data_IF_025898863240
#
_entry.id   IF_025898863240
#
_cell.length_a   1.000
_cell.length_b   1.000
_cell.length_c   1.000
_cell.angle_alpha   90.00
_cell.angle_beta   90.00
_cell.angle_gamma   90.00
#
_symmetry.space_group_name_H-M   'P 1'
#
loop_
_entity.id
_entity.type
_entity.pdbx_description
1 polymer ?
#
# COMPACT_ATOMS: atom_id res chain seq x y z
N UNK A 1 -51.11 18.77 -8.06
CA UNK A 1 -50.77 20.24 -7.21
C UNK A 1 -49.65 19.34 -6.27
N UNK A 2 -48.30 19.57 -6.22
CA UNK A 2 -47.00 18.29 -6.08
C UNK A 2 -46.93 19.23 -4.81
N UNK A 3 -47.35 18.45 -3.41
CA UNK A 3 -47.17 18.76 -2.22
C UNK A 3 -45.30 19.34 -2.49
N UNK A 4 -44.95 19.99 -2.06
CA UNK A 4 -43.70 20.77 -2.25
C UNK A 4 -43.34 20.97 -0.64
N UNK A 5 -44.35 20.98 0.31
CA UNK A 5 -43.80 21.27 2.16
C UNK A 5 -43.63 20.00 2.74
N UNK A 6 -44.00 18.79 2.33
CA UNK A 6 -43.65 17.44 2.54
C UNK A 6 -41.85 17.11 2.00
N UNK A 7 -41.61 17.66 1.07
CA UNK A 7 -40.03 17.47 0.13
C UNK A 7 -39.14 18.60 1.15
N UNK A 8 -39.98 19.95 1.53
CA UNK A 8 -39.11 20.76 2.31
C UNK A 8 -38.82 20.20 3.93
N UNK A 9 -39.83 19.97 4.25
CA UNK A 9 -39.72 18.71 5.70
C UNK A 9 -38.43 18.35 5.79
N UNK A 10 -38.52 17.17 4.68
CA UNK A 10 -37.89 15.93 4.09
C UNK A 10 -35.80 16.26 4.50
N UNK A 11 -35.97 17.41 3.78
CA UNK A 11 -34.58 17.69 3.43
C UNK A 11 -34.07 18.70 4.34
N UNK A 12 -35.33 19.00 4.91
CA UNK A 12 -34.40 19.91 6.68
C UNK A 12 -34.12 18.93 7.74
N UNK A 13 -34.89 17.36 7.73
CA UNK A 13 -34.40 16.31 8.36
C UNK A 13 -33.25 15.66 8.06
N UNK A 14 -33.16 15.92 6.69
CA UNK A 14 -31.81 15.02 6.14
C UNK A 14 -30.23 15.98 6.53
N UNK A 15 -30.77 17.61 6.36
CA UNK A 15 -29.83 18.56 6.89
C UNK A 15 -29.32 18.07 8.11
N UNK A 16 -30.02 17.69 9.04
CA UNK A 16 -30.11 17.86 10.84
C UNK A 16 -29.36 16.39 11.30
N UNK A 17 -30.05 15.57 10.73
CA UNK A 17 -29.28 14.17 10.63
C UNK A 17 -27.46 14.11 10.04
N UNK A 18 -27.15 15.33 9.58
CA UNK A 18 -25.90 15.08 8.66
C UNK A 18 -24.58 15.71 10.19
N UNK A 19 -24.85 15.50 11.27
CA UNK A 19 -24.14 16.16 12.03
C UNK A 19 -22.87 15.42 11.89
N UNK A 20 -21.15 15.85 12.08
CA UNK A 20 -20.24 15.82 12.08
C UNK A 20 -19.69 15.09 12.98
N UNK A 21 -19.84 13.23 12.31
CA UNK A 21 -19.27 12.32 13.02
C UNK A 21 -17.81 12.12 13.24
N UNK A 22 -17.25 12.80 14.24
CA UNK A 22 -15.91 12.13 14.70
C UNK A 22 -15.70 11.30 14.85
N UNK A 23 -15.62 10.23 14.07
CA UNK A 23 -15.20 8.54 14.50
C UNK A 23 -13.76 8.51 14.62
N UNK A 24 -12.86 9.12 14.30
CA UNK A 24 -11.70 9.27 13.79
C UNK A 24 -10.94 9.74 14.82
N UNK A 25 -9.75 9.12 15.26
CA UNK A 25 -8.96 9.56 16.43
C UNK A 25 -7.57 10.19 15.89
N UNK A 26 -7.01 10.95 16.33
CA UNK A 26 -5.83 11.93 15.12
C UNK A 26 -4.28 11.54 16.37
N UNK A 27 -3.63 10.86 16.00
CA UNK A 27 -2.67 10.57 16.69
C UNK A 27 -1.63 10.93 16.22
N UNK A 28 -0.54 11.88 16.67
CA UNK A 28 0.66 12.72 16.17
C UNK A 28 1.96 12.32 16.22
N UNK A 29 2.62 11.29 15.04
CA UNK A 29 3.34 10.48 14.86
C UNK A 29 4.67 10.93 13.84
N UNK A 30 5.72 10.94 14.60
CA UNK A 30 7.68 11.47 14.14
C UNK A 30 7.66 9.94 13.58
N UNK A 31 7.80 9.95 12.08
CA UNK A 31 7.70 9.10 11.07
C UNK A 31 8.78 9.50 10.22
N UNK A 32 9.79 7.90 9.84
CA UNK A 32 11.03 8.03 8.95
C UNK A 32 10.91 6.98 8.27
N UNK A 33 11.31 6.93 6.93
CA UNK A 33 11.66 5.61 5.66
C UNK A 33 12.73 6.30 5.45
N UNK A 34 13.49 4.41 4.93
CA UNK A 34 14.58 4.41 4.32
C UNK A 34 13.80 3.26 2.98
N UNK A 35 13.92 3.98 1.71
CA UNK A 35 13.73 2.56 0.50
C UNK A 35 14.71 2.57 -0.09
N UNK A 36 14.51 1.70 -0.69
CA UNK A 36 15.62 1.19 -2.21
C UNK A 36 14.85 0.08 -2.83
N UNK A 37 14.82 0.87 -4.53
CA UNK A 37 14.22 0.10 -5.62
C UNK A 37 14.96 0.40 -6.85
N UNK A 38 15.19 -1.21 -7.23
CA UNK A 38 16.14 -1.51 -8.57
C UNK A 38 15.44 -2.61 -8.85
N UNK A 39 16.03 -2.50 -10.57
CA UNK A 39 15.70 -3.15 -11.58
C UNK A 39 17.38 -3.15 -11.98
N UNK A 40 17.52 -4.92 -12.27
CA UNK A 40 18.82 -5.02 -12.04
C UNK A 40 18.78 -5.73 -13.48
N UNK A 41 19.08 -5.47 -14.71
CA UNK A 41 19.13 -6.19 -16.00
C UNK A 41 20.36 -7.46 -15.77
N UNK A 42 20.22 -8.65 -16.51
CA UNK A 42 21.32 -10.15 -16.51
C UNK A 42 21.91 -9.63 -17.58
N UNK A 43 22.95 -9.43 -17.64
CA UNK A 43 23.88 -8.74 -19.41
C UNK A 43 23.09 -7.99 -20.18
N UNK A 44 23.21 -8.94 -21.42
CA UNK A 44 22.42 -8.52 -22.20
C UNK A 44 20.99 -9.33 -22.91
N UNK A 45 20.41 -9.83 -21.54
CA UNK A 45 19.41 -10.93 -21.96
C UNK A 45 18.22 -10.04 -21.46
N UNK A 46 16.87 -10.74 -21.33
CA UNK A 46 15.59 -9.90 -21.68
C UNK A 46 15.69 -10.70 -19.89
N UNK A 47 16.34 -10.82 -19.08
CA UNK A 47 15.73 -11.39 -17.89
C UNK A 47 16.54 -9.72 -16.51
N UNK A 48 16.06 -9.93 -15.32
CA UNK A 48 16.03 -8.64 -14.73
C UNK A 48 15.75 -9.73 -13.41
N UNK A 49 16.62 -9.37 -12.24
CA UNK A 49 16.20 -8.55 -10.77
C UNK A 49 15.25 -7.94 -10.07
N UNK A 50 14.32 -7.87 -9.56
CA UNK A 50 13.95 -6.64 -9.03
C UNK A 50 14.03 -6.86 -7.35
N UNK A 51 14.39 -5.77 -7.12
CA UNK A 51 15.14 -5.64 -5.11
C UNK A 51 14.52 -4.37 -5.04
N UNK A 52 12.88 -4.44 -3.73
CA UNK A 52 12.66 -3.57 -3.29
C UNK A 52 12.46 -4.19 -1.84
N UNK A 53 13.22 -2.85 -0.91
CA UNK A 53 13.16 -2.90 0.09
C UNK A 53 12.85 -1.51 1.20
N UNK A 54 11.68 -1.78 1.71
CA UNK A 54 11.04 -0.78 2.75
C UNK A 54 11.36 -1.07 4.50
N UNK A 55 12.34 0.52 4.93
CA UNK A 55 12.24 0.13 6.19
C UNK A 55 11.56 1.60 6.16
N UNK A 56 10.85 1.53 7.69
CA UNK A 56 9.76 2.52 8.10
C UNK A 56 10.18 2.25 9.93
N UNK A 57 10.08 3.47 10.02
CA UNK A 57 9.88 3.73 11.79
C UNK A 57 9.68 4.92 12.09
N UNK A 58 8.94 4.70 13.48
CA UNK A 58 8.39 5.49 14.25
C UNK A 58 9.39 6.01 14.88
N UNK A 59 8.54 7.48 15.64
CA UNK A 59 9.65 8.11 17.02
C UNK A 59 11.05 8.32 16.53
N UNK A 60 11.15 9.45 15.22
CA UNK A 60 12.13 9.76 14.90
C UNK A 60 13.13 8.85 15.04
N UNK A 61 12.57 7.53 14.01
CA UNK A 61 14.02 6.30 13.73
C UNK A 61 14.03 5.36 15.05
N UNK A 62 13.63 5.96 16.27
CA UNK A 62 13.68 5.10 17.34
C UNK A 62 12.98 3.39 17.72
N UNK A 63 11.78 3.63 16.90
CA UNK A 63 10.82 2.46 16.99
C UNK A 63 10.15 1.75 15.54
N UNK A 64 10.38 0.43 15.45
CA UNK A 64 10.05 -0.42 14.18
C UNK A 64 8.40 0.22 13.84
N UNK A 65 8.07 0.91 13.05
CA UNK A 65 6.94 0.56 11.70
C UNK A 65 6.42 -0.45 10.97
N UNK A 66 7.37 -0.69 10.23
CA UNK A 66 7.44 -1.60 8.94
C UNK A 66 8.27 -2.18 8.37
N UNK A 67 8.44 -3.24 8.45
CA UNK A 67 9.61 -3.76 7.61
C UNK A 67 9.08 -4.43 5.61
N UNK A 68 9.51 -4.30 4.43
CA UNK A 68 8.97 -4.58 3.72
C UNK A 68 9.95 -4.60 2.96
N UNK A 69 10.34 -6.38 2.75
CA UNK A 69 11.59 -6.58 1.43
C UNK A 69 10.46 -7.57 0.44
N UNK A 70 10.70 -7.11 -0.65
CA UNK A 70 9.71 -7.79 -2.60
C UNK A 70 11.12 -8.06 -3.11
N UNK A 71 11.84 -9.11 -2.91
CA UNK A 71 12.34 -9.94 -4.59
C UNK A 71 11.75 -9.95 -5.75
N UNK A 72 12.20 -9.92 -6.54
CA UNK A 72 10.96 -10.57 -7.73
C UNK A 72 12.05 -10.40 -9.14
N UNK A 73 11.34 -11.53 -9.80
CA UNK A 73 12.41 -11.98 -11.56
C UNK A 73 11.61 -10.94 -12.17
N UNK A 74 12.38 -10.08 -12.83
CA UNK A 74 11.96 -9.14 -14.55
C UNK A 74 12.49 -10.04 -15.19
N UNK A 75 11.18 -9.84 -16.65
CA UNK A 75 10.85 -10.52 -17.84
C UNK A 75 10.61 -9.55 -18.62
N UNK A 76 12.11 -8.94 -19.65
CA UNK A 76 11.34 -7.22 -20.71
C UNK A 76 10.69 -8.61 -21.53
N UNK A 77 9.31 -8.32 -21.48
CA UNK A 77 8.77 -8.40 -23.06
C UNK A 77 8.72 -7.58 -24.13
N UNK A 78 9.13 -6.39 -24.27
CA UNK A 78 9.83 -5.37 -25.15
C UNK A 78 9.92 -4.31 -24.70
N UNK A 79 10.14 -3.36 -25.90
CA UNK A 79 10.91 -2.27 -24.90
C UNK A 79 9.77 -1.10 -23.68
N UNK A 80 8.54 -1.16 -24.14
CA UNK A 80 7.31 -0.98 -23.53
C UNK A 80 6.54 -1.83 -22.23
N UNK A 81 6.75 -3.22 -21.96
CA UNK A 81 6.32 -3.93 -21.67
C UNK A 81 7.40 -4.80 -20.48
N UNK A 82 7.47 -4.47 -19.25
CA UNK A 82 8.19 -5.36 -18.42
C UNK A 82 7.15 -5.77 -17.44
N UNK A 83 7.52 -7.40 -17.59
CA UNK A 83 6.58 -8.49 -16.82
C UNK A 83 7.81 -8.43 -15.29
N UNK A 84 6.95 -8.56 -14.32
CA UNK A 84 7.61 -9.02 -12.83
C UNK A 84 7.01 -10.16 -12.10
N UNK A 85 7.44 -10.95 -11.72
CA UNK A 85 6.77 -11.91 -10.54
C UNK A 85 7.87 -12.06 -9.32
N UNK A 86 7.17 -12.29 -8.36
CA UNK A 86 8.06 -11.99 -7.32
C UNK A 86 7.24 -12.71 -5.62
N UNK A 87 8.24 -12.40 -4.61
CA UNK A 87 7.57 -12.58 -3.08
C UNK A 87 7.89 -11.42 -2.49
N UNK A 88 6.60 -11.15 -1.69
CA UNK A 88 7.12 -9.99 -0.75
C UNK A 88 6.73 -10.60 0.75
N UNK A 89 7.60 -10.11 1.68
CA UNK A 89 7.71 -10.28 3.26
C UNK A 89 6.93 -8.96 3.43
N UNK A 90 6.00 -8.64 4.33
CA UNK A 90 5.86 -7.42 5.16
C UNK A 90 5.96 -7.93 6.66
N UNK A 91 6.62 -7.17 7.46
CA UNK A 91 6.60 -7.44 8.81
C UNK A 91 6.22 -5.60 9.29
N UNK A 92 5.10 -6.03 10.00
CA UNK A 92 4.20 -4.43 10.91
C UNK A 92 4.35 -4.64 12.01
N UNK A 93 4.75 -3.65 12.72
CA UNK A 93 4.59 -3.74 14.21
C UNK A 93 3.21 -2.50 14.85
N UNK A 94 3.31 -2.71 16.07
CA UNK A 94 2.80 -1.61 16.57
C UNK A 94 3.29 -0.39 17.23
N UNK A 95 2.76 1.09 16.65
CA UNK A 95 3.40 2.06 16.85
C UNK A 95 2.27 3.26 16.99
N UNK A 96 2.64 4.44 17.49
CA UNK A 96 1.84 5.31 18.20
C UNK A 96 1.11 5.05 19.17
N UNK A 97 0.16 5.79 19.71
CA UNK A 97 -1.13 5.55 20.92
C UNK A 97 -2.29 4.30 20.14
N UNK A 98 -2.49 4.52 19.24
CA UNK A 98 -3.71 3.66 18.36
C UNK A 98 -3.26 2.86 17.18
N UNK A 99 -2.06 1.99 17.90
CA UNK A 99 -1.84 1.57 16.76
C UNK A 99 -2.94 0.02 15.98
N UNK A 100 -2.41 0.37 14.57
CA UNK A 100 -3.19 -0.68 13.18
C UNK A 100 -3.28 -2.41 13.42
N UNK A 101 -1.87 -2.68 14.17
CA UNK A 101 -1.66 -4.23 14.79
C UNK A 101 -1.37 -4.02 16.16
N UNK A 102 -1.53 -4.94 16.99
CA UNK A 102 -1.62 -5.12 18.32
C UNK A 102 0.13 -5.84 18.85
N UNK A 103 0.10 -6.30 17.72
CA UNK A 103 1.61 -7.30 17.75
C UNK A 103 2.20 -7.06 16.44
N UNK A 104 3.91 -7.42 16.36
CA UNK A 104 4.34 -7.37 15.21
C UNK A 104 3.29 -8.77 14.41
N UNK A 105 3.05 -8.62 13.07
CA UNK A 105 2.48 -9.49 12.10
C UNK A 105 2.92 -9.70 10.64
N UNK A 106 3.31 -10.37 10.47
CA UNK A 106 3.82 -11.15 9.35
C UNK A 106 2.81 -11.39 8.42
N UNK A 107 3.67 -10.56 7.25
CA UNK A 107 3.13 -10.86 5.71
C UNK A 107 2.95 -11.51 4.49
N UNK A 108 2.97 -12.48 4.12
CA UNK A 108 3.60 -12.87 2.76
C UNK A 108 2.68 -12.61 1.72
N UNK A 109 3.23 -12.15 0.55
CA UNK A 109 2.76 -12.11 -0.95
C UNK A 109 3.51 -13.06 -1.74
N UNK A 110 2.45 -13.43 -2.54
CA UNK A 110 3.13 -13.70 -3.69
C UNK A 110 2.72 -12.30 -4.73
N UNK A 111 3.18 -11.73 -5.72
CA UNK A 111 3.30 -10.83 -6.55
C UNK A 111 3.38 -10.93 -7.88
N UNK A 112 2.15 -10.52 -8.97
CA UNK A 112 2.98 -10.55 -10.09
C UNK A 112 2.80 -9.09 -10.57
N UNK A 113 3.52 -8.52 -11.42
CA UNK A 113 3.25 -6.92 -12.03
C UNK A 113 3.28 -6.96 -13.63
N UNK A 114 2.80 -6.12 -14.43
CA UNK A 114 3.02 -5.41 -15.67
C UNK A 114 2.89 -4.32 -15.94
N UNK A 115 4.46 -3.61 -15.90
CA UNK A 115 4.80 -2.12 -15.94
C UNK A 115 4.33 -2.01 -17.74
N UNK A 116 4.11 -1.17 -18.14
CA UNK A 116 3.66 0.09 -19.44
C UNK A 116 4.40 0.73 -19.26
N UNK A 117 5.12 1.09 -19.90
CA UNK A 117 6.10 2.38 -20.55
C UNK A 117 5.72 3.07 -21.89
N UNK A 118 5.41 4.21 -21.72
CA UNK A 118 5.18 5.13 -22.95
C UNK A 118 5.79 5.91 -23.01
N UNK A 119 5.81 6.68 -24.42
CA UNK A 119 6.43 8.14 -24.08
C UNK A 119 5.52 8.82 -25.12
N UNK A 120 4.74 9.64 -25.56
CA UNK A 120 4.65 10.79 -26.13
C UNK A 120 4.87 11.94 -26.44
N UNK A 121 5.82 12.27 -27.72
CA UNK A 121 6.60 13.10 -27.72
C UNK A 121 7.87 13.42 -26.57
N UNK A 122 7.62 14.39 -25.75
CA UNK A 122 8.63 14.68 -25.08
C UNK A 122 8.06 14.39 -23.60
N UNK A 123 6.75 13.94 -23.47
CA UNK A 123 6.31 13.86 -21.97
C UNK A 123 6.62 11.67 -21.78
N UNK A 124 6.76 11.59 -21.09
CA UNK A 124 7.17 9.61 -20.49
C UNK A 124 5.73 9.80 -19.38
N UNK A 125 5.50 8.43 -19.66
CA UNK A 125 3.98 8.04 -18.66
C UNK A 125 4.39 6.59 -18.50
N UNK A 126 3.75 5.92 -17.43
CA UNK A 126 3.66 4.36 -17.20
C UNK A 126 2.96 4.52 -16.32
N UNK A 127 2.07 2.95 -16.83
CA UNK A 127 1.08 2.44 -16.51
C UNK A 127 1.46 1.05 -15.47
N UNK A 128 1.45 0.52 -14.23
CA UNK A 128 1.59 -0.58 -13.57
C UNK A 128 0.16 -1.50 -13.49
N UNK A 129 0.04 -2.77 -13.38
CA UNK A 129 -1.15 -3.64 -13.25
C UNK A 129 0.04 -4.26 -12.28
N UNK A 130 -1.00 -4.71 -10.66
CA UNK A 130 -0.19 -5.90 -9.92
C UNK A 130 -1.20 -6.22 -9.48
N UNK A 131 -0.93 -8.16 -9.45
CA UNK A 131 -1.97 -8.83 -8.79
C UNK A 131 -1.16 -9.11 -7.43
N UNK A 132 -1.75 -9.21 -6.24
CA UNK A 132 -1.05 -9.73 -5.43
C UNK A 132 -2.14 -10.66 -4.18
N UNK A 133 -1.98 -11.80 -4.08
CA UNK A 133 -2.34 -12.76 -3.35
C UNK A 133 -1.43 -12.74 -1.73
N UNK A 134 -2.30 -11.90 -0.59
CA UNK A 134 -2.07 -11.37 0.27
C UNK A 134 -2.45 -12.71 1.50
N UNK A 135 -1.07 -13.34 2.03
CA UNK A 135 -1.76 -14.45 3.37
C UNK A 135 -0.98 -13.70 4.60
N UNK A 136 -2.33 -13.06 5.71
CA UNK A 136 -2.02 -12.49 6.76
C UNK A 136 -1.08 -13.20 7.72
N UNK A 137 -0.69 -13.37 8.99
CA UNK A 137 -0.02 -14.04 10.08
C UNK A 137 -1.33 -13.85 10.93
N UNK A 138 -1.77 -15.54 10.76
CA UNK A 138 -3.32 -15.59 12.08
C UNK A 138 -2.32 -14.83 13.58
N UNK A 139 -3.34 -14.36 14.16
CA UNK A 139 -3.26 -13.71 15.73
C UNK A 139 -4.23 -14.78 16.53
N UNK A 140 -2.56 -15.76 17.16
CA UNK A 140 -3.42 -16.51 18.07
C UNK A 140 -3.78 -15.38 19.47
N UNK A 141 -5.15 -15.61 19.60
CA UNK A 141 -6.06 -14.57 20.68
C UNK A 141 -5.91 -15.05 21.65
N UNK A 142 -4.34 -15.87 21.92
CA UNK A 142 -4.25 -16.48 23.69
C UNK A 142 -3.18 -15.67 24.01
N UNK A 143 -3.80 -14.91 24.69
CA UNK A 143 -2.34 -14.13 25.97
C UNK A 143 -3.50 -13.86 27.23
N UNK A 144 -4.08 -14.55 27.86
CA UNK A 144 -4.68 -14.81 29.32
C UNK A 144 -3.79 -13.40 29.97
#
# INVERSE_FOLDING_TARGET
>A
MRNSSASLCLAVVLLIAAAPASAQVVDHNWNGWGMYFGDHPIGKSRWGVHLEGQWRRSDGFNRWQQLLLRPGVNFEVNKFLLLTGGYAFINSYPYGEFPAVAKATPEHRIWEQAALRYKTGKVSWSTRFRFENRFLGVRNASGA
#
